data_IF_690251358870
#
_entry.id   IF_690251358870
#
_cell.length_a   1.000
_cell.length_b   1.000
_cell.length_c   1.000
_cell.angle_alpha   90.00
_cell.angle_beta   90.00
_cell.angle_gamma   90.00
#
_symmetry.space_group_name_H-M   'P 1'
#
loop_
_entity.id
_entity.type
_entity.pdbx_description
1 polymer ?
#
# COMPACT_ATOMS: atom_id res chain seq x y z
N UNK A 1 58.13 -11.42 18.28
CA UNK A 1 57.32 -10.66 18.93
C UNK A 1 56.20 -10.38 17.92
N UNK A 2 55.41 -11.13 17.61
CA UNK A 2 53.96 -11.72 16.32
C UNK A 2 53.25 -11.02 17.08
N UNK A 3 52.54 -10.06 16.32
CA UNK A 3 50.90 -9.81 17.35
C UNK A 3 49.80 -10.40 16.01
N UNK A 4 48.83 -11.84 16.61
CA UNK A 4 48.21 -12.26 16.11
C UNK A 4 47.02 -11.20 15.64
N UNK A 5 46.00 -11.55 14.45
CA UNK A 5 44.96 -10.35 14.10
C UNK A 5 43.75 -11.52 14.89
N UNK A 6 42.66 -10.36 15.54
CA UNK A 6 41.88 -10.94 15.96
C UNK A 6 40.75 -11.19 15.49
N UNK A 7 40.52 -12.55 15.07
CA UNK A 7 38.82 -12.96 14.41
C UNK A 7 37.93 -12.72 14.52
N UNK A 8 36.72 -12.23 14.44
CA UNK A 8 35.32 -11.97 14.89
C UNK A 8 34.55 -13.40 14.38
N UNK A 9 34.23 -14.25 15.32
CA UNK A 9 33.50 -15.50 15.63
C UNK A 9 31.84 -14.54 14.86
N UNK A 10 31.60 -15.47 13.78
CA UNK A 10 30.01 -15.89 13.75
C UNK A 10 29.42 -16.60 14.69
N UNK A 11 28.29 -16.41 15.32
CA UNK A 11 27.31 -17.06 15.86
C UNK A 11 26.69 -17.89 14.94
N UNK A 12 27.19 -19.08 14.58
CA UNK A 12 26.36 -19.88 14.02
C UNK A 12 25.10 -20.46 15.35
N UNK A 13 23.82 -21.06 14.92
CA UNK A 13 23.17 -21.91 15.59
C UNK A 13 22.51 -21.51 17.14
N UNK A 14 21.10 -20.77 17.35
CA UNK A 14 20.01 -21.10 18.89
C UNK A 14 18.97 -22.46 17.72
N UNK A 15 19.78 -23.39 19.07
CA UNK A 15 19.03 -24.47 19.28
C UNK A 15 16.87 -24.38 19.10
N UNK A 16 16.58 -26.05 18.87
CA UNK A 16 15.33 -25.54 18.38
C UNK A 16 14.32 -25.81 19.68
N UNK A 17 13.29 -24.95 20.14
CA UNK A 17 12.21 -25.70 21.10
C UNK A 17 11.41 -24.13 21.49
N UNK A 18 10.41 -23.73 20.91
CA UNK A 18 9.65 -22.69 21.51
C UNK A 18 8.43 -23.14 20.96
N UNK A 19 7.48 -23.93 21.83
CA UNK A 19 5.72 -24.23 21.12
C UNK A 19 4.85 -23.13 20.97
N UNK A 20 3.92 -23.67 19.96
CA UNK A 20 3.02 -22.44 19.71
C UNK A 20 3.33 -21.28 18.91
N UNK A 21 3.25 -21.45 17.21
CA UNK A 21 3.32 -20.72 16.68
C UNK A 21 1.93 -20.02 16.45
N UNK A 22 1.63 -18.58 17.02
CA UNK A 22 0.51 -17.65 17.03
C UNK A 22 1.61 -16.91 16.44
N UNK A 23 1.15 -16.83 14.81
CA UNK A 23 1.89 -15.38 14.31
C UNK A 23 0.38 -14.39 14.12
N UNK A 24 0.82 -13.51 15.04
CA UNK A 24 -0.20 -11.98 16.04
C UNK A 24 -0.63 -11.52 14.36
N UNK A 25 -2.16 -11.74 13.63
CA UNK A 25 -1.66 -11.25 12.03
C UNK A 25 -2.64 -9.79 12.24
N UNK A 26 -2.23 -9.29 13.81
CA UNK A 26 -2.94 -7.84 13.99
C UNK A 26 -2.03 -6.73 14.56
N UNK A 27 -1.51 -5.81 13.59
CA UNK A 27 -0.21 -5.02 13.87
C UNK A 27 0.57 -3.93 12.96
N UNK A 28 -0.32 -2.59 12.78
CA UNK A 28 0.30 -1.59 12.23
C UNK A 28 0.81 -0.18 13.79
N UNK A 29 1.70 0.08 13.51
CA UNK A 29 2.79 1.32 14.25
C UNK A 29 2.42 2.20 13.07
N UNK A 30 2.32 3.58 14.00
CA UNK A 30 2.55 4.67 12.94
C UNK A 30 3.26 5.87 13.87
N UNK A 31 4.75 6.03 13.49
CA UNK A 31 6.15 6.93 14.11
C UNK A 31 5.60 8.58 13.15
N UNK A 32 5.31 9.45 14.22
CA UNK A 32 5.14 10.89 14.17
C UNK A 32 6.07 11.95 14.19
N UNK A 33 7.20 12.49 14.15
CA UNK A 33 7.79 13.57 14.31
C UNK A 33 7.58 14.86 14.90
N UNK A 34 7.00 15.10 15.86
CA UNK A 34 7.38 17.08 15.73
C UNK A 34 8.59 17.39 15.61
N UNK A 35 7.86 18.88 15.02
CA UNK A 35 9.40 20.18 14.62
C UNK A 35 10.32 19.94 15.78
N UNK A 36 11.39 19.25 15.11
CA UNK A 36 12.97 19.86 16.45
C UNK A 36 14.04 20.44 15.57
N UNK A 37 14.64 21.52 15.56
CA UNK A 37 15.86 22.70 14.63
C UNK A 37 16.37 21.43 15.12
N UNK A 38 17.66 20.25 14.27
CA UNK A 38 18.31 19.99 14.27
C UNK A 38 18.62 18.90 12.71
N UNK A 39 20.08 18.74 11.87
CA UNK A 39 20.18 18.22 10.77
C UNK A 39 20.09 16.64 10.64
N UNK A 40 20.17 16.36 9.51
CA UNK A 40 20.00 14.74 9.50
C UNK A 40 21.11 14.05 10.03
N UNK A 41 21.29 13.85 10.62
CA UNK A 41 22.52 12.41 11.26
C UNK A 41 21.61 11.11 12.17
N UNK A 42 20.63 10.46 11.76
CA UNK A 42 20.19 9.02 12.68
C UNK A 42 21.57 8.09 12.12
N UNK A 43 22.17 8.54 12.93
CA UNK A 43 23.42 7.08 13.55
C UNK A 43 23.64 7.57 15.42
N UNK A 44 23.15 6.93 15.98
CA UNK A 44 23.67 6.38 17.86
C UNK A 44 23.72 7.96 18.12
N UNK A 45 22.70 8.45 19.12
CA UNK A 45 23.16 8.67 20.25
C UNK A 45 22.79 10.55 19.64
N UNK A 46 21.15 10.71 20.13
CA UNK A 46 20.00 12.29 19.59
C UNK A 46 18.92 11.77 19.70
N UNK A 47 18.33 12.92 20.72
CA UNK A 47 16.95 13.10 20.97
C UNK A 47 16.04 13.86 20.48
N UNK A 48 15.56 12.97 19.63
CA UNK A 48 14.40 12.73 18.75
C UNK A 48 13.08 12.17 19.21
N UNK A 49 12.23 13.33 19.79
CA UNK A 49 10.70 12.77 20.24
C UNK A 49 10.14 11.96 18.91
N UNK A 50 10.26 10.44 18.87
CA UNK A 50 9.53 10.32 17.99
C UNK A 50 8.39 9.40 18.84
N UNK A 51 6.99 9.92 18.07
CA UNK A 51 5.83 9.48 18.76
C UNK A 51 5.49 8.02 17.74
N UNK A 52 5.61 6.92 18.24
CA UNK A 52 4.80 6.01 18.07
C UNK A 52 3.39 5.59 18.73
N UNK A 53 3.20 5.53 17.22
CA UNK A 53 1.51 5.14 17.49
C UNK A 53 0.58 3.91 17.30
N UNK A 54 0.08 3.16 17.84
CA UNK A 54 -0.32 1.97 17.97
C UNK A 54 -1.80 1.61 17.74
N UNK A 55 -2.21 0.61 17.75
CA UNK A 55 -3.67 0.07 17.69
C UNK A 55 -4.51 -0.90 17.83
N UNK A 56 -5.36 -1.18 18.65
CA UNK A 56 -6.44 -2.10 19.18
C UNK A 56 -7.87 -1.25 19.13
N UNK A 57 -9.18 -2.31 18.87
CA UNK A 57 -10.45 -1.85 19.11
C UNK A 57 -10.82 -1.92 20.57
N UNK A 58 -11.59 -1.11 21.04
CA UNK A 58 -12.61 -1.27 22.28
C UNK A 58 -11.94 -1.77 23.43
N UNK A 59 -10.31 -1.97 23.97
CA UNK A 59 -10.50 -2.24 24.83
C UNK A 59 -8.73 -1.74 25.26
N UNK A 60 -8.48 -0.59 26.31
CA UNK A 60 -7.15 -0.13 26.90
C UNK A 60 -6.15 -0.76 25.82
N UNK A 61 -5.06 0.56 25.78
CA UNK A 61 -3.86 0.06 24.92
C UNK A 61 -2.92 -0.56 25.93
N UNK A 62 -2.96 -2.12 25.91
CA UNK A 62 -2.20 -2.61 26.90
C UNK A 62 -0.97 -1.84 27.44
N UNK A 63 -0.88 -1.70 29.26
CA UNK A 63 0.20 -0.78 29.65
C UNK A 63 1.48 -1.73 29.41
N UNK A 64 1.83 -3.44 28.29
CA UNK A 64 2.72 -3.78 28.15
C UNK A 64 3.32 -2.76 27.45
N UNK A 65 2.58 -1.74 26.49
CA UNK A 65 3.46 -1.54 25.09
C UNK A 65 4.27 -0.55 25.86
N UNK A 66 3.93 0.94 26.36
CA UNK A 66 4.60 1.61 26.64
C UNK A 66 5.59 1.09 27.32
N UNK A 67 5.30 0.58 28.28
CA UNK A 67 6.37 -0.59 29.56
C UNK A 67 7.42 -1.24 28.40
N UNK A 68 7.08 -1.70 27.03
CA UNK A 68 8.01 -2.75 26.19
C UNK A 68 9.18 -1.43 25.87
N UNK A 69 8.68 -0.19 25.53
CA UNK A 69 9.45 0.90 24.92
C UNK A 69 10.18 1.65 25.81
N UNK A 70 9.42 1.69 27.17
CA UNK A 70 10.16 2.30 28.36
C UNK A 70 11.60 1.09 28.58
N UNK A 71 11.36 -0.17 28.92
CA UNK A 71 12.51 -1.16 28.75
C UNK A 71 13.50 -1.15 28.01
N UNK A 72 13.09 -0.45 26.44
CA UNK A 72 13.82 -0.77 25.61
C UNK A 72 14.56 0.96 25.66
N UNK A 73 14.57 2.01 26.74
CA UNK A 73 15.17 2.99 26.95
C UNK A 73 14.23 4.35 26.15
N UNK A 74 13.32 3.83 25.34
CA UNK A 74 12.31 5.09 24.36
C UNK A 74 11.19 5.61 25.19
N UNK A 75 10.96 6.84 25.21
CA UNK A 75 10.28 7.84 26.13
C UNK A 75 8.77 7.98 24.79
N UNK A 76 8.54 7.68 23.94
CA UNK A 76 7.28 7.93 22.76
C UNK A 76 5.83 8.05 23.43
N UNK A 77 5.43 9.52 22.87
CA UNK A 77 4.26 9.50 23.36
C UNK A 77 3.34 8.23 22.69
N UNK A 78 2.57 7.60 23.55
CA UNK A 78 1.92 6.13 23.06
C UNK A 78 0.15 7.03 23.18
N UNK A 79 -0.41 6.58 21.53
CA UNK A 79 -1.82 7.11 21.50
C UNK A 79 -2.80 5.73 21.36
N UNK A 80 -3.69 5.66 21.81
CA UNK A 80 -4.37 4.46 21.25
C UNK A 80 -6.06 5.53 21.07
N UNK A 81 -5.99 5.75 19.29
CA UNK A 81 -6.32 6.16 18.26
C UNK A 81 -6.81 5.95 16.86
N UNK A 82 -7.47 6.47 16.34
CA UNK A 82 -7.61 6.50 14.55
C UNK A 82 -6.30 7.19 14.43
N UNK A 83 -5.71 6.30 13.38
CA UNK A 83 -4.22 6.94 12.63
C UNK A 83 -4.44 7.45 11.70
N UNK A 84 -5.95 7.42 10.98
CA UNK A 84 -6.02 8.36 10.01
C UNK A 84 -6.77 9.30 10.21
N UNK A 85 -7.03 10.02 11.65
CA UNK A 85 -7.27 11.24 11.90
C UNK A 85 -6.15 11.61 12.13
N UNK A 86 -4.75 10.60 12.46
CA UNK A 86 -3.77 11.79 12.99
C UNK A 86 -3.98 11.99 14.22
N UNK A 87 -3.40 13.46 14.96
CA UNK A 87 -3.19 14.11 16.15
C UNK A 87 -3.10 15.16 15.83
N UNK A 88 -4.31 16.42 15.70
CA UNK A 88 -4.39 18.27 16.09
C UNK A 88 -3.37 18.03 16.88
N UNK A 89 -3.80 17.38 18.43
CA UNK A 89 -3.14 18.24 19.42
C UNK A 89 -1.74 17.77 19.92
N UNK A 90 -1.25 17.21 18.79
CA UNK A 90 0.04 17.07 18.99
C UNK A 90 1.30 17.65 17.96
N UNK A 91 0.31 18.14 16.85
CA UNK A 91 0.73 19.01 15.87
C UNK A 91 1.26 20.09 15.73
N UNK A 92 2.18 21.00 14.69
CA UNK A 92 2.30 19.96 13.69
C UNK A 92 3.47 19.26 13.58
N UNK A 93 3.36 18.40 12.34
CA UNK A 93 4.83 17.58 12.60
C UNK A 93 5.47 17.70 10.96
N UNK A 94 6.83 17.38 11.36
CA UNK A 94 7.78 17.34 10.16
C UNK A 94 7.52 16.12 9.54
N UNK A 95 7.41 15.14 10.09
CA UNK A 95 7.54 13.83 9.47
C UNK A 95 5.88 12.73 10.06
N UNK A 96 5.61 12.15 9.11
CA UNK A 96 4.54 11.22 9.16
C UNK A 96 4.80 10.06 8.50
N UNK A 97 5.35 8.64 9.36
CA UNK A 97 5.38 7.39 9.06
C UNK A 97 4.45 6.14 9.21
N UNK A 98 3.71 6.29 8.14
CA UNK A 98 2.63 4.78 8.19
C UNK A 98 3.61 3.62 8.50
N UNK A 99 2.86 2.67 8.95
CA UNK A 99 3.55 1.58 8.78
C UNK A 99 1.76 0.01 8.99
N UNK A 100 1.52 1.03 8.49
CA UNK A 100 -0.12 0.02 7.29
C UNK A 100 -0.38 0.49 6.56
N UNK A 101 -0.72 -0.47 5.48
CA UNK A 101 -0.72 0.02 4.07
C UNK A 101 -2.51 1.06 4.31
N UNK A 102 -2.44 1.95 2.84
CA UNK A 102 -3.57 3.05 2.85
C UNK A 102 -4.16 2.78 1.49
N UNK A 103 -5.56 2.65 0.92
CA UNK A 103 -5.46 3.16 -0.35
C UNK A 103 -5.80 4.51 -0.62
N UNK A 104 -5.72 5.31 0.18
CA UNK A 104 -5.72 6.51 0.27
C UNK A 104 -5.03 7.23 1.49
N UNK A 105 -4.47 8.73 0.96
CA UNK A 105 -3.18 9.53 2.01
C UNK A 105 -4.67 9.68 2.77
N UNK A 106 -4.68 9.81 3.73
CA UNK A 106 -5.72 10.80 4.35
C UNK A 106 -5.38 12.61 4.40
N UNK A 107 -5.94 12.78 4.49
CA UNK A 107 -6.04 14.60 4.48
C UNK A 107 -5.37 15.44 5.70
N UNK A 108 -6.13 14.73 6.87
CA UNK A 108 -5.71 14.72 8.23
C UNK A 108 -4.41 15.05 8.45
N UNK A 109 -3.22 13.88 7.46
CA UNK A 109 -1.90 14.23 7.63
C UNK A 109 -1.10 15.55 7.32
N UNK A 110 -1.76 15.50 6.06
CA UNK A 110 -1.78 16.77 5.20
C UNK A 110 -1.65 17.92 5.76
N UNK A 111 -2.80 18.07 6.63
CA UNK A 111 -3.87 19.33 7.59
C UNK A 111 -2.61 19.72 9.30
N UNK A 112 -1.98 18.68 9.31
CA UNK A 112 -1.15 17.95 10.26
C UNK A 112 0.38 18.15 10.25
N UNK A 113 0.48 18.86 8.96
CA UNK A 113 2.15 18.60 8.80
C UNK A 113 2.53 19.77 8.61
N UNK A 114 4.00 20.38 8.64
CA UNK A 114 4.67 21.63 8.31
C UNK A 114 4.85 21.76 7.01
N UNK A 115 5.15 23.00 6.23
CA UNK A 115 5.82 22.83 5.05
C UNK A 115 7.16 22.57 4.98
N UNK A 116 7.24 21.59 4.03
CA UNK A 116 8.39 20.59 3.72
C UNK A 116 8.55 19.44 4.61
N UNK A 117 7.47 19.12 5.62
CA UNK A 117 7.27 18.01 5.99
C UNK A 117 7.24 16.52 5.02
N UNK A 118 7.28 15.51 5.54
CA UNK A 118 7.88 14.09 4.89
C UNK A 118 6.38 13.61 5.29
N UNK A 119 5.88 12.87 4.20
CA UNK A 119 5.03 11.83 4.97
C UNK A 119 5.26 10.41 3.69
N UNK A 120 5.43 9.33 4.13
CA UNK A 120 5.94 7.92 3.98
C UNK A 120 5.19 6.70 4.50
N UNK A 121 4.34 6.23 3.16
CA UNK A 121 3.76 5.57 3.70
C UNK A 121 3.14 4.16 2.74
N UNK A 122 3.52 2.85 3.21
CA UNK A 122 2.72 1.86 2.16
C UNK A 122 1.51 2.40 1.53
N UNK A 123 1.55 2.21 0.31
CA UNK A 123 -0.07 2.30 -0.43
C UNK A 123 -0.14 1.16 -1.20
N UNK A 124 -1.47 1.09 -1.60
CA UNK A 124 -1.91 -0.34 -2.69
C UNK A 124 -3.53 0.04 -2.90
N UNK A 125 -3.38 -0.28 -4.17
CA UNK A 125 -4.67 -0.46 -4.59
C UNK A 125 -5.51 -2.03 -4.37
N UNK A 126 -6.59 -2.27 -4.71
CA UNK A 126 -7.43 -3.31 -4.53
C UNK A 126 -7.04 -4.26 -5.20
N UNK A 127 -6.28 -3.66 -6.59
CA UNK A 127 -5.19 -4.31 -7.86
C UNK A 127 -4.08 -5.15 -7.23
N UNK A 128 -3.43 -4.90 -6.55
CA UNK A 128 -1.95 -4.15 -5.80
C UNK A 128 -1.58 -3.70 -4.69
N UNK A 129 -0.97 -4.31 -3.82
CA UNK A 129 -0.70 -3.38 -2.27
C UNK A 129 1.02 -3.72 -2.47
N UNK A 130 1.49 -2.73 -1.97
CA UNK A 130 3.07 -2.98 -1.60
C UNK A 130 4.02 -1.46 -2.34
N UNK A 131 3.07 -0.34 -2.33
CA UNK A 131 4.22 0.36 -2.90
C UNK A 131 4.40 1.67 -1.80
N UNK A 132 6.06 1.77 -1.53
CA UNK A 132 6.22 2.67 -0.86
C UNK A 132 6.48 3.75 -0.92
N UNK A 133 5.04 5.22 -0.77
CA UNK A 133 5.00 6.24 -1.54
C UNK A 133 5.65 7.55 0.01
N UNK A 134 6.35 8.11 -0.93
CA UNK A 134 6.69 9.20 -0.29
C UNK A 134 6.50 10.46 -0.87
N UNK A 135 5.99 11.48 0.08
CA UNK A 135 5.47 12.34 -0.46
C UNK A 135 6.27 13.79 0.36
N UNK A 136 6.30 15.01 0.25
CA UNK A 136 6.69 16.28 0.79
C UNK A 136 5.75 17.48 0.61
N UNK A 137 5.21 17.81 1.77
CA UNK A 137 4.48 18.90 2.04
C UNK A 137 4.35 20.24 1.33
N UNK A 138 4.24 21.02 0.63
CA UNK A 138 4.45 22.35 0.09
C UNK A 138 3.40 23.23 -0.16
N UNK A 139 2.93 24.15 0.56
CA UNK A 139 1.87 25.17 0.39
C UNK A 139 0.59 24.36 0.39
N UNK A 140 0.32 23.64 0.94
CA UNK A 140 -1.05 23.09 1.57
C UNK A 140 -1.08 22.14 0.57
N UNK A 141 -0.49 21.52 -0.15
CA UNK A 141 -0.34 20.34 -0.86
C UNK A 141 0.71 19.46 -0.53
N UNK A 142 0.89 17.84 -0.77
CA UNK A 142 1.92 16.74 -0.82
C UNK A 142 1.86 16.13 -1.62
N UNK A 143 3.28 16.15 -2.51
CA UNK A 143 3.00 15.15 -3.50
C UNK A 143 4.75 14.99 -3.52
N UNK A 144 4.63 13.72 -4.14
CA UNK A 144 5.75 12.71 -4.51
C UNK A 144 5.52 11.26 -5.12
N UNK A 145 6.43 11.00 -5.40
CA UNK A 145 6.44 9.07 -5.75
C UNK A 145 6.91 7.94 -4.68
N UNK A 146 6.91 7.41 -5.65
CA UNK A 146 7.22 5.54 -5.01
C UNK A 146 8.68 5.54 -4.81
N UNK A 147 8.89 5.33 -3.50
CA UNK A 147 10.07 4.56 -3.82
C UNK A 147 10.47 3.82 -3.83
N UNK A 148 10.14 2.24 -3.64
CA UNK A 148 10.46 1.24 -3.82
C UNK A 148 9.23 0.21 -2.94
N UNK A 149 9.24 -0.75 -2.69
CA UNK A 149 8.34 -1.95 -2.19
C UNK A 149 8.31 -1.58 -0.66
N UNK A 150 7.26 -1.46 0.22
CA UNK A 150 6.71 -2.11 1.22
C UNK A 150 5.24 -2.86 1.78
N UNK A 151 5.50 -3.92 1.79
CA UNK A 151 4.44 -4.95 1.94
C UNK A 151 3.82 -4.61 3.35
N UNK A 152 2.76 -3.82 3.35
CA UNK A 152 2.24 -4.07 5.23
C UNK A 152 1.02 -4.23 4.85
N UNK A 153 0.56 -4.59 6.27
CA UNK A 153 -1.08 -4.98 6.24
C UNK A 153 -1.81 -3.41 6.46
N UNK A 154 -2.76 -3.82 5.90
CA UNK A 154 -3.70 -2.58 6.02
C UNK A 154 -4.47 -1.95 6.85
N UNK A 155 -4.32 -1.02 6.89
CA UNK A 155 -5.32 0.09 7.69
C UNK A 155 -6.78 -0.79 7.83
N UNK A 156 -7.53 -0.88 9.16
CA UNK A 156 -8.80 -1.73 8.67
C UNK A 156 -9.96 -1.18 8.25
N UNK A 157 -10.24 0.14 7.94
CA UNK A 157 -10.84 0.27 6.96
C UNK A 157 -10.98 0.48 5.93
N UNK A 158 -9.40 0.71 5.71
CA UNK A 158 -8.80 0.59 4.05
C UNK A 158 -8.70 -0.67 3.42
N UNK A 159 -8.92 -2.01 3.96
CA UNK A 159 -9.43 -3.16 3.39
C UNK A 159 -9.88 -3.27 2.43
N UNK A 160 -9.50 -3.54 0.91
CA UNK A 160 -10.60 -4.43 0.19
C UNK A 160 -11.51 -4.80 -0.15
N UNK A 161 -13.20 -4.58 0.10
CA UNK A 161 -13.79 -5.34 -0.14
C UNK A 161 -14.08 -6.82 -1.04
N UNK A 162 -14.61 -7.99 -0.52
CA UNK A 162 -14.55 -9.21 -1.54
C UNK A 162 -16.27 -9.38 -0.90
N UNK A 163 -17.17 -8.85 -0.83
CA UNK A 163 -18.74 -9.16 -0.95
C UNK A 163 -18.78 -8.87 -2.10
N UNK A 164 -19.30 -10.08 -3.03
CA UNK A 164 -19.76 -10.12 -4.14
C UNK A 164 -21.58 -10.40 -4.35
N UNK A 165 -22.62 -9.68 -4.86
CA UNK A 165 -23.74 -9.66 -5.66
C UNK A 165 -23.72 -9.32 -6.93
N UNK A 166 -23.14 -9.93 -7.91
CA UNK A 166 -23.25 -9.58 -9.22
C UNK A 166 -25.20 -10.44 -9.75
N UNK A 167 -25.41 -9.87 -10.65
CA UNK A 167 -26.62 -9.92 -11.42
C UNK A 167 -25.94 -11.70 -12.06
N UNK A 168 -27.14 -12.52 -12.40
CA UNK A 168 -27.04 -13.81 -12.21
C UNK A 168 -26.45 -13.76 -14.28
N UNK A 169 -27.06 -12.91 -14.82
CA UNK A 169 -26.80 -13.39 -15.97
C UNK A 169 -25.43 -12.36 -16.99
N UNK A 170 -24.74 -12.94 -17.58
CA UNK A 170 -23.11 -12.28 -17.69
C UNK A 170 -23.27 -12.33 -19.15
N UNK A 171 -22.29 -11.81 -19.48
CA UNK A 171 -22.14 -11.15 -21.22
C UNK A 171 -21.09 -11.42 -21.45
N UNK A 172 -20.86 -12.30 -22.96
CA UNK A 172 -19.68 -12.99 -23.29
C UNK A 172 -19.11 -12.23 -24.42
N UNK A 173 -17.96 -12.39 -24.17
CA UNK A 173 -16.93 -11.88 -25.15
C UNK A 173 -15.50 -12.67 -25.48
N UNK A 174 -14.94 -12.67 -26.33
CA UNK A 174 -13.59 -13.01 -26.35
C UNK A 174 -12.55 -11.89 -25.85
N UNK A 175 -11.27 -12.82 -25.21
CA UNK A 175 -10.46 -11.44 -24.33
C UNK A 175 -9.46 -10.97 -25.94
N UNK A 176 -9.65 -9.74 -25.71
CA UNK A 176 -8.61 -9.04 -26.79
C UNK A 176 -7.59 -9.22 -26.80
N UNK A 177 -6.71 -9.76 -25.31
CA UNK A 177 -5.03 -9.82 -25.31
C UNK A 177 -5.06 -11.09 -24.35
N UNK A 178 -4.33 -11.90 -24.39
CA UNK A 178 -3.65 -13.24 -23.47
C UNK A 178 -3.66 -12.77 -22.40
N UNK A 179 -4.12 -13.21 -21.01
CA UNK A 179 -4.46 -13.52 -20.09
C UNK A 179 -3.04 -13.50 -19.27
N UNK A 180 -2.65 -14.90 -19.57
CA UNK A 180 -1.25 -14.30 -19.78
C UNK A 180 0.08 -13.53 -19.44
N UNK A 181 0.06 -12.66 -20.18
CA UNK A 181 0.75 -11.41 -20.72
C UNK A 181 0.61 -10.46 -19.63
N UNK A 182 -1.04 -9.87 -19.81
CA UNK A 182 -1.72 -8.89 -19.00
C UNK A 182 -1.11 -9.40 -17.53
N UNK A 183 -1.43 -10.58 -16.69
CA UNK A 183 -1.65 -11.13 -15.49
C UNK A 183 -0.13 -11.54 -14.77
N UNK A 184 0.35 -12.35 -15.82
CA UNK A 184 1.79 -12.74 -15.46
C UNK A 184 3.00 -12.05 -15.29
N UNK A 185 2.62 -10.69 -15.07
CA UNK A 185 4.13 -10.07 -14.96
C UNK A 185 4.71 -9.95 -13.64
N UNK A 186 5.98 -8.93 -13.60
CA UNK A 186 6.17 -8.99 -12.02
C UNK A 186 5.44 -7.95 -11.53
N UNK A 187 5.60 -8.17 -10.33
CA UNK A 187 4.83 -7.13 -9.35
C UNK A 187 4.71 -5.76 -9.47
N UNK A 188 5.57 -5.16 -9.72
CA UNK A 188 6.06 -4.13 -10.47
C UNK A 188 4.46 -3.51 -11.23
N UNK A 189 4.86 -4.35 -12.87
CA UNK A 189 4.02 -4.59 -13.46
C UNK A 189 2.42 -4.42 -13.13
N UNK A 190 2.09 -5.21 -12.02
CA UNK A 190 0.36 -5.57 -11.45
C UNK A 190 -0.07 -4.16 -10.55
N UNK A 191 1.33 -3.32 -9.97
CA UNK A 191 1.19 -2.13 -9.04
C UNK A 191 1.07 -0.75 -9.95
N UNK A 192 1.60 -1.08 -11.48
CA UNK A 192 1.13 0.12 -11.95
C UNK A 192 -0.48 -0.05 -12.47
N UNK A 193 -0.13 -1.30 -13.23
CA UNK A 193 -2.00 -1.40 -13.76
C UNK A 193 -2.87 -0.45 -12.56
N UNK A 194 -2.63 -1.13 -11.60
CA UNK A 194 -3.67 -1.18 -10.29
C UNK A 194 -3.78 0.12 -9.86
N UNK A 195 -2.74 1.59 -10.22
CA UNK A 195 -2.83 2.72 -10.46
C UNK A 195 -3.98 3.22 -11.59
N UNK A 196 -4.46 2.68 -12.44
CA UNK A 196 -5.10 2.81 -13.81
C UNK A 196 -6.14 2.46 -13.04
N UNK A 197 -6.48 1.13 -12.48
CA UNK A 197 -7.94 0.60 -11.76
C UNK A 197 -7.65 0.20 -10.27
N UNK A 198 -7.50 1.45 -9.68
CA UNK A 198 -7.68 1.23 -8.34
C UNK A 198 -8.47 0.38 -7.31
N UNK A 199 -9.85 0.33 -7.97
CA UNK A 199 -11.06 -0.02 -7.47
C UNK A 199 -11.08 -1.19 -7.63
N UNK A 200 -10.31 -2.38 -8.49
CA UNK A 200 -10.81 -3.67 -9.17
C UNK A 200 -9.40 -4.59 -8.10
N UNK A 201 -10.47 -5.48 -7.69
CA UNK A 201 -9.46 -6.43 -7.27
C UNK A 201 -9.99 -8.06 -7.99
N UNK A 202 -8.61 -8.68 -8.31
CA UNK A 202 -8.83 -9.63 -8.22
C UNK A 202 -8.44 -11.51 -7.93
N UNK A 203 -8.89 -12.30 -8.12
CA UNK A 203 -7.89 -13.75 -7.72
C UNK A 203 -7.96 -14.53 -8.95
N UNK A 204 -7.29 -15.39 -8.94
CA UNK A 204 -6.62 -16.59 -10.01
C UNK A 204 -7.56 -17.52 -9.35
N UNK A 205 -8.67 -18.35 -10.13
CA UNK A 205 -9.09 -19.70 -9.56
C UNK A 205 -8.93 -20.92 -11.05
N UNK A 206 -9.27 -22.51 -9.92
CA UNK A 206 -8.97 -23.52 -10.96
C UNK A 206 -7.21 -23.64 -11.45
N UNK A 207 -7.02 -24.39 -11.90
CA UNK A 207 -5.72 -24.88 -12.29
C UNK A 207 -5.70 -25.69 -13.64
N UNK A 208 -4.60 -25.54 -14.34
CA UNK A 208 -4.44 -26.24 -15.82
C UNK A 208 -5.44 -25.25 -17.06
N UNK A 209 -6.17 -26.29 -17.64
CA UNK A 209 -7.16 -26.12 -18.77
C UNK A 209 -8.54 -24.90 -18.27
N UNK A 210 -8.66 -25.07 -16.90
CA UNK A 210 -9.77 -24.39 -15.81
C UNK A 210 -9.17 -22.97 -15.56
N UNK A 211 -8.11 -23.03 -15.50
CA UNK A 211 -7.59 -21.49 -15.09
C UNK A 211 -7.82 -20.46 -15.45
N UNK A 212 -8.53 -19.44 -14.47
CA UNK A 212 -9.32 -18.20 -15.23
C UNK A 212 -9.03 -17.08 -14.02
N UNK A 213 -9.13 -15.91 -14.11
CA UNK A 213 -9.31 -15.02 -13.38
C UNK A 213 -10.29 -14.17 -13.15
N UNK A 214 -10.58 -13.96 -11.67
CA UNK A 214 -11.82 -13.36 -11.53
C UNK A 214 -11.58 -12.17 -10.85
N UNK A 215 -12.24 -11.34 -11.35
CA UNK A 215 -12.17 -9.37 -11.09
C UNK A 215 -13.26 -8.69 -10.75
N UNK A 216 -13.41 -8.20 -9.80
CA UNK A 216 -14.72 -7.48 -8.73
C UNK A 216 -14.16 -5.81 -8.80
N UNK A 217 -15.24 -5.51 -8.46
CA UNK A 217 -15.40 -4.23 -7.97
C UNK A 217 -15.33 -3.76 -6.48
N UNK A 218 -15.12 -2.47 -5.79
CA UNK A 218 -15.31 -2.39 -4.70
C UNK A 218 -17.02 -2.15 -4.29
N UNK A 219 -18.00 -1.98 -5.43
CA UNK A 219 -19.56 -2.38 -4.91
C UNK A 219 -19.70 -3.81 -4.72
N UNK A 220 -19.21 -4.77 -4.88
CA UNK A 220 -19.41 -6.19 -5.33
C UNK A 220 -20.53 -5.98 -6.80
N UNK A 221 -20.51 -5.16 -7.51
CA UNK A 221 -21.91 -5.37 -8.63
C UNK A 221 -21.80 -5.81 -9.66
N UNK A 222 -20.22 -5.78 -10.26
CA UNK A 222 -19.40 -5.99 -11.33
C UNK A 222 -18.22 -6.87 -11.11
N UNK A 223 -18.60 -8.00 -12.14
CA UNK A 223 -17.90 -9.14 -11.26
C UNK A 223 -17.33 -10.06 -13.15
N UNK A 224 -15.67 -9.95 -13.61
CA UNK A 224 -15.47 -10.57 -14.54
C UNK A 224 -14.61 -11.85 -14.67
N UNK A 225 -15.21 -12.73 -14.90
CA UNK A 225 -14.16 -13.69 -15.23
C UNK A 225 -13.83 -14.08 -16.68
N UNK A 226 -12.59 -14.49 -16.37
CA UNK A 226 -11.72 -14.39 -17.84
C UNK A 226 -10.50 -15.73 -17.76
N UNK A 227 -11.34 -16.93 -18.56
CA UNK A 227 -10.29 -17.95 -18.86
C UNK A 227 -8.48 -18.14 -19.38
N UNK A 228 -7.83 -18.52 -18.82
CA UNK A 228 -6.76 -18.32 -19.78
C UNK A 228 -6.33 -19.34 -20.96
N UNK A 229 -7.21 -20.51 -20.73
CA UNK A 229 -6.83 -21.45 -21.71
C UNK A 229 -8.10 -21.15 -22.85
N UNK A 230 -8.12 -21.27 -24.08
CA UNK A 230 -8.72 -20.55 -25.33
C UNK A 230 -9.34 -19.16 -25.26
N UNK A 231 -8.50 -18.20 -24.23
CA UNK A 231 -8.96 -16.84 -24.20
C UNK A 231 -9.22 -15.82 -25.48
N UNK A 232 -8.91 -16.66 -26.55
CA UNK A 232 -9.28 -16.04 -27.60
C UNK A 232 -11.24 -16.90 -28.48
N UNK A 233 -11.82 -17.17 -27.57
CA UNK A 233 -12.84 -17.62 -28.20
C UNK A 233 -14.01 -16.66 -27.43
N UNK A 234 -15.17 -16.72 -28.44
CA UNK A 234 -16.20 -15.32 -27.62
C UNK A 234 -16.53 -15.86 -26.35
N UNK A 235 -16.56 -16.91 -25.51
CA UNK A 235 -17.03 -17.22 -24.18
C UNK A 235 -16.23 -17.36 -23.13
N UNK A 236 -14.35 -16.89 -23.44
CA UNK A 236 -13.52 -16.92 -23.05
C UNK A 236 -13.68 -15.54 -21.44
N UNK A 237 -14.23 -14.69 -21.65
CA UNK A 237 -14.61 -13.68 -20.88
C UNK A 237 -15.96 -13.71 -20.48
N UNK A 238 -16.51 -13.48 -19.10
CA UNK A 238 -17.36 -13.38 -18.74
C UNK A 238 -18.10 -11.99 -18.13
N UNK A 239 -18.67 -11.16 -18.59
CA UNK A 239 -18.50 -10.27 -17.70
C UNK A 239 -20.30 -9.72 -17.05
N UNK A 240 -20.97 -9.73 -15.72
CA UNK A 240 -21.96 -9.82 -15.01
C UNK A 240 -21.61 -8.31 -14.39
N UNK A 241 -22.85 -7.70 -14.02
CA UNK A 241 -23.23 -6.47 -13.48
C UNK A 241 -23.04 -5.51 -14.88
N UNK A 242 -23.09 -3.96 -14.23
CA UNK A 242 -22.76 -2.65 -15.13
C UNK A 242 -20.82 -2.69 -16.03
N UNK A 243 -19.76 -3.28 -15.15
CA UNK A 243 -18.99 -2.97 -15.64
C UNK A 243 -18.04 -4.51 -16.30
N UNK A 244 -17.45 -3.86 -17.26
CA UNK A 244 -16.42 -4.99 -17.61
C UNK A 244 -15.01 -4.73 -17.64
N UNK A 245 -14.65 -5.23 -16.06
CA UNK A 245 -13.15 -5.06 -15.42
C UNK A 245 -12.35 -5.43 -16.09
N UNK A 246 -12.00 -6.64 -17.21
CA UNK A 246 -11.58 -7.36 -18.48
C UNK A 246 -10.95 -6.00 -18.72
N UNK A 247 -11.84 -5.86 -19.66
CA UNK A 247 -11.74 -4.45 -20.46
C UNK A 247 -10.71 -3.35 -19.90
N UNK A 248 -10.92 -2.73 -18.66
CA UNK A 248 -10.48 -2.18 -18.07
C UNK A 248 -9.09 -1.95 -17.49
N UNK A 249 -8.83 -3.30 -17.32
CA UNK A 249 -7.63 -4.08 -16.93
C UNK A 249 -6.76 -4.32 -18.50
N UNK A 250 -7.15 -4.33 -19.26
CA UNK A 250 -6.59 -4.46 -20.91
C UNK A 250 -6.39 -2.75 -21.05
N UNK A 251 -7.04 -2.06 -20.95
CA UNK A 251 -7.34 -0.51 -20.77
C UNK A 251 -5.85 -0.32 -20.51
N UNK A 252 -5.96 -0.54 -19.16
CA UNK A 252 -4.18 0.16 -18.38
C UNK A 252 -3.07 -0.74 -18.78
N UNK A 253 -3.14 -1.87 -19.17
CA UNK A 253 -2.27 -2.43 -19.71
C UNK A 253 -1.91 -2.22 -20.42
N UNK A 254 -2.53 -1.82 -21.51
CA UNK A 254 -2.26 -0.87 -23.15
C UNK A 254 -2.03 0.17 -23.16
N UNK A 255 -2.65 0.95 -21.99
CA UNK A 255 -1.61 2.21 -21.77
C UNK A 255 -0.27 2.15 -20.93
N UNK A 256 -0.25 1.70 -19.81
CA UNK A 256 1.10 0.95 -19.54
C UNK A 256 2.02 0.97 -20.27
N UNK A 257 1.85 -0.27 -21.61
CA UNK A 257 2.94 -0.64 -22.07
C UNK A 257 3.11 0.36 -23.47
N UNK A 258 2.03 1.31 -24.04
CA UNK A 258 1.98 2.15 -24.90
C UNK A 258 3.07 3.59 -24.23
N UNK A 259 3.29 3.98 -22.86
CA UNK A 259 3.93 4.52 -21.98
C UNK A 259 5.52 3.68 -22.06
N UNK A 260 5.74 2.77 -22.76
CA UNK A 260 7.51 2.72 -22.87
C UNK A 260 7.27 1.48 -21.74
N UNK A 261 6.45 0.88 -20.66
CA UNK A 261 6.58 0.53 -19.64
C UNK A 261 7.35 0.85 -18.29
N UNK A 262 6.89 2.24 -17.83
CA UNK A 262 7.37 2.78 -16.59
C UNK A 262 7.87 2.06 -15.63
N UNK A 263 8.99 2.30 -14.58
CA UNK A 263 9.13 1.56 -13.42
C UNK A 263 7.81 2.58 -12.74
N UNK A 264 8.29 1.70 -11.24
CA UNK A 264 7.38 2.22 -10.20
C UNK A 264 7.75 3.85 -10.13
N UNK A 265 8.82 4.54 -9.59
CA UNK A 265 9.41 5.30 -9.71
C UNK A 265 9.17 6.77 -10.50
N UNK A 266 8.24 6.26 -11.73
CA UNK A 266 7.93 7.15 -12.58
C UNK A 266 6.42 7.70 -12.32
N UNK A 267 5.93 7.11 -10.96
CA UNK A 267 4.69 7.38 -10.87
C UNK A 267 4.73 7.90 -9.41
N UNK A 268 3.56 8.83 -8.90
CA UNK A 268 3.20 9.67 -8.09
C UNK A 268 2.02 10.15 -7.57
N UNK A 269 1.68 10.23 -6.67
CA UNK A 269 0.49 11.18 -6.35
C UNK A 269 0.77 12.26 -5.47
N UNK A 270 -0.34 13.16 -5.69
CA UNK A 270 -0.18 14.88 -5.40
C UNK A 270 -1.97 14.59 -4.62
N UNK A 271 -1.68 14.92 -3.20
CA UNK A 271 -2.93 15.60 -1.98
C UNK A 271 -2.68 16.78 -2.21
N UNK A 272 -4.15 17.03 -2.24
CA UNK A 272 -4.48 18.51 -2.13
C UNK A 272 -5.78 18.77 -1.09
N UNK A 273 -5.86 20.07 -1.22
CA UNK A 273 -7.53 20.15 -0.36
C UNK A 273 -8.69 19.84 -1.12
N UNK A 274 -8.69 19.42 -2.36
CA UNK A 274 -9.82 18.93 -3.71
C UNK A 274 -9.19 18.16 -4.08
N UNK A 275 -8.59 17.39 -3.92
CA UNK A 275 -8.30 16.43 -4.81
C UNK A 275 -6.94 15.57 -4.59
N UNK A 276 -7.27 14.16 -4.47
CA UNK A 276 -6.31 13.29 -4.89
C UNK A 276 -5.93 12.29 -5.95
N UNK A 277 -4.75 12.51 -6.47
CA UNK A 277 -4.45 11.58 -7.75
C UNK A 277 -3.19 11.37 -7.95
N UNK A 278 -2.91 10.04 -8.89
CA UNK A 278 -2.20 9.64 -8.83
C UNK A 278 -1.51 9.96 -10.64
N UNK A 279 -0.38 10.31 -11.08
CA UNK A 279 0.35 10.84 -12.10
C UNK A 279 1.28 10.13 -12.86
N UNK A 280 2.05 9.99 -14.15
CA UNK A 280 3.42 9.68 -14.72
C UNK A 280 3.61 10.45 -14.79
N UNK A 281 5.39 10.17 -14.46
CA UNK A 281 6.22 10.84 -14.93
C UNK A 281 6.00 12.74 -14.13
N UNK A 282 5.26 13.52 -14.34
CA UNK A 282 4.93 14.60 -13.59
C UNK A 282 3.24 14.81 -13.20
N UNK A 283 2.92 15.74 -12.08
CA UNK A 283 1.87 15.95 -11.81
C UNK A 283 0.73 16.42 -12.59
N UNK A 284 0.76 16.58 -14.31
CA UNK A 284 0.24 17.05 -14.90
C UNK A 284 -0.34 15.73 -15.78
N UNK A 285 0.36 14.57 -16.08
CA UNK A 285 0.02 13.69 -16.70
C UNK A 285 -0.86 12.65 -15.73
N UNK A 286 -2.22 13.34 -15.36
CA UNK A 286 -2.66 12.73 -14.24
C UNK A 286 -3.18 10.81 -14.74
N UNK A 287 -2.95 9.85 -14.20
CA UNK A 287 -3.53 8.51 -14.73
C UNK A 287 -4.95 8.62 -13.67
N UNK A 288 -5.19 8.67 -12.44
CA UNK A 288 -6.53 8.17 -12.10
C UNK A 288 -6.87 9.23 -10.75
N UNK A 289 -7.82 10.00 -10.74
CA UNK A 289 -8.38 10.59 -9.50
C UNK A 289 -8.87 9.61 -8.22
N UNK A 290 -8.61 9.81 -7.63
CA UNK A 290 -9.28 9.06 -5.91
C UNK A 290 -10.21 9.83 -5.34
N UNK A 291 -11.18 9.23 -5.42
CA UNK A 291 -12.49 9.81 -4.64
C UNK A 291 -12.49 9.12 -3.47
N UNK A 292 -12.45 10.12 -2.77
CA UNK A 292 -12.74 9.79 -0.75
C UNK A 292 -14.07 9.40 -0.62
#
# INVERSE_FOLDING_TARGET
MATSPVRFRHPTSCAPNCPGSAWSRDTGCWNWAPAADTPPHCCASGSATATSRRWRSTRSCPPARAGNLAKAGYHPEVVCGDGLAGRPASGPFDRVIATAAVRHVPRAWLDQCTDGAVILTPFGTCFANGGLLRLTVAHGRATGRFAGTARYMWVRSERPSRELHPPETGRRAASPLDPGKVMGGPWAQNFALGLWVPDVGHAHRGEGEERQVQFWDQTGTSVTLVSYGGWYEPTAVVAYGPGDLWSEVVAAYTSWRTAGQPDLGRFGITLSDRAQYTWRDNPETVIAEHRS
#
